data_IF_384192871554
#
_entry.id   IF_384192871554
#
_cell.length_a   1.000
_cell.length_b   1.000
_cell.length_c   1.000
_cell.angle_alpha   90.00
_cell.angle_beta   90.00
_cell.angle_gamma   90.00
#
_symmetry.space_group_name_H-M   'P 1'
#
loop_
_entity.id
_entity.type
_entity.pdbx_description
1 polymer ?
#
# COMPACT_ATOMS: atom_id res chain seq x y z
N UNK A 1 -10.04 -5.52 21.88
CA UNK A 1 -8.85 -5.63 20.80
C UNK A 1 -8.99 -4.31 20.63
N UNK A 2 -8.03 -3.58 19.86
CA UNK A 2 -7.78 -2.58 19.40
C UNK A 2 -8.44 -2.56 17.83
N UNK A 3 -8.66 -1.95 16.78
CA UNK A 3 -9.03 -1.51 15.99
C UNK A 3 -8.74 -0.61 15.05
N UNK A 4 -8.71 -1.42 13.54
CA UNK A 4 -8.06 0.38 12.91
C UNK A 4 -8.86 1.25 12.66
N UNK A 5 -8.58 2.44 13.08
CA UNK A 5 -8.98 3.75 12.84
C UNK A 5 -8.65 4.41 11.51
N UNK A 6 -8.20 4.27 10.92
CA UNK A 6 -7.44 5.13 9.45
C UNK A 6 -6.39 4.20 8.86
N UNK A 7 -6.42 4.44 7.96
CA UNK A 7 -5.01 3.96 7.25
C UNK A 7 -5.10 5.25 5.88
N UNK A 8 -3.79 5.56 5.92
CA UNK A 8 -3.17 6.59 5.39
C UNK A 8 -1.79 6.23 4.05
N UNK A 9 -1.98 6.55 2.93
CA UNK A 9 -1.23 6.36 2.06
C UNK A 9 -0.47 7.36 1.75
N UNK A 10 0.61 7.42 1.14
CA UNK A 10 1.80 8.30 0.73
C UNK A 10 2.47 8.25 -0.46
N UNK A 11 3.42 8.98 -1.22
CA UNK A 11 4.37 8.60 -2.27
C UNK A 11 5.47 8.89 -1.59
N UNK A 12 6.85 8.56 -1.61
CA UNK A 12 7.82 8.66 -0.55
C UNK A 12 8.82 8.18 -1.77
N UNK A 13 10.28 8.59 -1.32
CA UNK A 13 11.52 8.06 -2.29
C UNK A 13 12.29 7.11 -2.07
N UNK A 14 12.53 6.18 -2.19
CA UNK A 14 13.51 4.85 -2.35
C UNK A 14 14.75 5.43 -2.46
N UNK A 15 15.98 4.36 -1.97
CA UNK A 15 16.87 4.62 -1.63
C UNK A 15 18.09 5.21 -2.91
N UNK A 16 17.33 5.18 -4.30
CA UNK A 16 17.38 5.33 -5.98
C UNK A 16 16.96 6.62 -5.89
N UNK A 17 15.79 7.13 -5.32
CA UNK A 17 14.93 8.70 -5.59
C UNK A 17 14.15 7.77 -6.77
N UNK A 18 13.88 6.74 -6.83
CA UNK A 18 12.69 6.69 -7.61
C UNK A 18 11.11 6.68 -6.34
N UNK A 19 10.05 6.81 -6.66
CA UNK A 19 8.87 7.24 -5.92
C UNK A 19 8.56 5.73 -5.52
N UNK A 20 8.01 5.54 -3.97
CA UNK A 20 7.52 4.31 -3.43
C UNK A 20 6.63 4.24 -2.88
N UNK A 21 5.50 3.61 -2.41
CA UNK A 21 4.90 3.63 -1.61
C UNK A 21 5.36 3.78 0.28
N UNK A 22 4.67 4.65 0.93
CA UNK A 22 4.43 4.15 2.25
C UNK A 22 3.03 4.28 3.24
N UNK A 23 3.13 3.58 3.60
CA UNK A 23 1.41 3.89 4.30
C UNK A 23 1.48 3.68 6.17
N UNK A 24 0.61 4.40 6.92
CA UNK A 24 0.38 4.29 8.24
C UNK A 24 -1.05 3.76 8.09
N UNK A 25 -0.97 2.55 9.48
CA UNK A 25 -2.19 2.17 9.92
C UNK A 25 -2.41 2.88 11.28
N UNK A 26 -3.25 3.42 11.46
CA UNK A 26 -3.40 4.31 13.23
C UNK A 26 -4.84 3.31 13.82
N UNK A 27 -4.69 3.12 15.13
CA UNK A 27 -5.28 1.65 15.90
C UNK A 27 -6.37 3.26 16.69
N UNK A 28 -7.63 2.98 16.81
CA UNK A 28 -8.02 3.10 18.36
C UNK A 28 -7.53 3.35 19.28
N UNK A 29 -6.23 2.67 19.83
CA UNK A 29 -5.44 3.15 21.26
C UNK A 29 -4.73 4.04 20.41
N UNK A 30 -4.51 5.01 19.43
CA UNK A 30 -3.41 5.87 19.12
C UNK A 30 -2.28 5.55 19.01
N UNK A 31 -1.95 4.21 18.90
CA UNK A 31 -0.69 3.46 18.19
C UNK A 31 -1.10 3.64 16.39
N UNK A 32 0.19 3.98 15.63
CA UNK A 32 0.79 4.02 14.61
C UNK A 32 2.17 2.92 14.26
N UNK A 33 1.37 2.14 12.82
CA UNK A 33 2.27 1.35 12.51
C UNK A 33 2.79 2.01 11.28
N UNK A 34 3.86 2.33 11.00
CA UNK A 34 4.13 3.00 10.16
C UNK A 34 5.13 1.97 8.46
N UNK A 35 4.96 1.66 7.36
CA UNK A 35 5.79 0.78 6.62
C UNK A 35 5.95 1.30 5.17
N UNK A 36 7.37 1.28 4.48
CA UNK A 36 7.67 1.79 2.88
C UNK A 36 8.03 0.82 2.63
N UNK A 37 7.52 0.70 1.27
CA UNK A 37 7.50 -0.58 0.13
C UNK A 37 8.88 -0.72 -0.35
N UNK A 38 9.93 -1.60 -0.45
CA UNK A 38 10.59 -1.49 -1.19
C UNK A 38 10.41 -1.37 -3.13
N UNK A 39 11.25 -1.21 -3.99
CA UNK A 39 11.18 -1.39 -4.86
C UNK A 39 12.53 -2.15 -5.30
N UNK A 40 12.00 -3.25 -6.26
CA UNK A 40 13.44 -3.83 -6.88
C UNK A 40 13.68 -3.45 -8.50
N UNK A 41 14.95 -3.47 -8.79
CA UNK A 41 15.44 -3.53 -9.99
C UNK A 41 15.60 -4.68 -11.25
N UNK A 42 14.95 -5.78 -10.48
CA UNK A 42 14.66 -7.40 -11.16
C UNK A 42 13.17 -7.12 -11.08
N UNK A 43 12.37 -7.20 -12.02
CA UNK A 43 11.12 -7.38 -12.37
C UNK A 43 11.25 -9.14 -12.93
N UNK A 44 11.13 -10.06 -12.20
CA UNK A 44 10.96 -11.47 -12.90
C UNK A 44 9.43 -11.39 -12.96
N UNK A 45 8.98 -12.15 -14.22
CA UNK A 45 7.85 -12.44 -15.19
C UNK A 45 6.73 -13.23 -14.51
N UNK A 46 7.17 -13.43 -12.77
CA UNK A 46 6.32 -14.39 -12.03
C UNK A 46 6.31 -13.82 -10.16
N UNK A 47 6.96 -12.40 -10.76
CA UNK A 47 6.38 -11.37 -8.97
C UNK A 47 5.18 -10.97 -9.47
N UNK A 48 4.62 -10.66 -7.91
CA UNK A 48 3.64 -9.53 -7.89
C UNK A 48 4.13 -8.17 -8.84
N UNK A 49 2.60 -7.90 -9.38
CA UNK A 49 3.52 -6.39 -10.12
C UNK A 49 3.37 -5.05 -9.44
N UNK A 50 4.46 -3.99 -9.70
CA UNK A 50 4.37 -3.10 -9.06
C UNK A 50 3.63 -2.05 -9.52
N UNK A 51 2.78 -1.42 -9.11
CA UNK A 51 1.34 -0.48 -9.90
C UNK A 51 2.19 0.51 -9.96
N UNK A 52 2.60 0.98 -11.34
CA UNK A 52 3.47 2.43 -11.86
C UNK A 52 2.48 3.38 -12.47
N UNK A 53 2.21 4.73 -12.04
CA UNK A 53 1.53 5.69 -12.67
C UNK A 53 1.57 5.32 -14.21
N UNK A 54 2.53 5.67 -14.93
CA UNK A 54 2.83 5.27 -16.14
C UNK A 54 3.13 6.90 -17.21
N UNK A 55 3.14 7.68 -16.16
CA UNK A 55 2.92 9.14 -16.35
C UNK A 55 4.48 9.98 -16.78
N UNK A 56 4.74 10.02 -18.21
CA UNK A 56 6.01 10.28 -18.56
C UNK A 56 6.51 11.54 -17.85
N UNK A 57 5.77 12.74 -17.29
CA UNK A 57 6.31 14.08 -17.05
C UNK A 57 6.43 13.79 -15.77
N UNK A 58 6.03 13.05 -14.32
CA UNK A 58 6.30 12.38 -13.44
C UNK A 58 7.70 11.36 -13.41
N UNK A 59 8.81 11.52 -12.52
CA UNK A 59 9.57 10.43 -12.57
C UNK A 59 9.27 9.63 -13.43
N UNK A 60 9.98 9.99 -14.97
CA UNK A 60 9.87 9.07 -16.12
C UNK A 60 8.85 7.97 -15.93
N UNK A 61 7.59 8.05 -15.54
CA UNK A 61 6.54 6.96 -15.54
C UNK A 61 6.51 6.15 -14.39
N UNK A 62 7.65 6.78 -13.38
CA UNK A 62 7.76 5.42 -12.26
C UNK A 62 7.25 6.13 -10.78
N UNK A 63 5.66 7.69 -11.36
CA UNK A 63 5.30 7.76 -9.97
C UNK A 63 4.33 6.50 -9.43
N UNK A 64 3.79 6.78 -8.52
CA UNK A 64 2.79 5.80 -7.89
C UNK A 64 1.78 6.40 -7.32
N UNK A 65 0.86 7.20 -7.50
CA UNK A 65 -0.22 7.85 -7.27
C UNK A 65 -1.54 7.28 -7.33
N UNK A 66 -1.18 6.17 -7.89
CA UNK A 66 -2.35 5.30 -8.46
C UNK A 66 -2.45 4.18 -7.05
N UNK A 67 -1.41 3.94 -7.04
CA UNK A 67 -1.23 2.58 -5.85
C UNK A 67 -1.23 3.50 -4.69
N UNK A 68 -1.09 4.97 -3.85
CA UNK A 68 -1.54 5.39 -3.00
C UNK A 68 -3.09 5.89 -3.02
N UNK A 69 -3.77 5.56 -4.06
CA UNK A 69 -4.87 6.17 -4.24
C UNK A 69 -5.97 4.83 -4.38
N UNK A 70 -4.94 3.68 -4.18
CA UNK A 70 -5.88 1.98 -3.85
C UNK A 70 -5.76 2.07 -2.31
N UNK A 71 -4.41 2.47 -1.70
CA UNK A 71 -4.31 2.67 -0.13
C UNK A 71 -5.24 3.86 0.71
N UNK A 72 -5.85 4.45 0.35
CA UNK A 72 -6.20 5.78 0.87
C UNK A 72 -7.84 5.75 0.87
N UNK A 73 -8.15 4.61 -0.27
CA UNK A 73 -9.71 4.41 -1.53
C UNK A 73 -9.76 2.67 -0.53
N UNK A 74 -10.04 2.03 -1.73
CA UNK A 74 -10.70 0.08 -1.13
C UNK A 74 -9.60 -0.09 -0.29
N UNK A 75 -8.70 -0.26 -0.05
CA UNK A 75 -8.21 -0.84 0.92
C UNK A 75 -7.96 -0.51 1.79
N UNK A 76 -8.08 0.94 2.28
CA UNK A 76 -8.53 1.99 3.63
C UNK A 76 -10.37 1.60 4.20
N UNK A 77 -10.79 1.83 3.17
CA UNK A 77 -12.51 1.28 3.34
C UNK A 77 -12.69 -0.08 3.54
N UNK A 78 -11.65 -0.86 2.98
CA UNK A 78 -11.73 -2.22 3.64
C UNK A 78 -11.58 -3.03 4.74
N UNK A 79 -10.72 -2.43 4.80
CA UNK A 79 -9.51 -2.94 6.52
C UNK A 79 -10.55 -2.19 7.74
N UNK A 80 -11.25 -0.69 7.92
CA UNK A 80 -11.76 -0.33 8.88
C UNK A 80 -12.51 -0.64 9.78
N UNK A 81 -12.11 -0.79 10.80
CA UNK A 81 -12.56 -1.52 11.77
C UNK A 81 -12.19 -3.14 12.47
N UNK A 82 -11.46 -3.68 11.41
CA UNK A 82 -10.68 -4.78 11.79
C UNK A 82 -9.73 -5.15 12.82
N UNK A 83 -9.78 -6.02 13.19
CA UNK A 83 -8.71 -5.99 14.15
C UNK A 83 -7.43 -6.36 14.00
N UNK A 84 -5.97 -5.52 14.15
CA UNK A 84 -4.67 -5.11 13.72
C UNK A 84 -4.01 -6.49 14.13
N UNK A 85 -4.31 -7.58 15.00
CA UNK A 85 -3.75 -8.24 14.90
C UNK A 85 -4.12 -9.72 14.16
N UNK A 86 -4.66 -9.97 13.37
CA UNK A 86 -5.73 -10.78 12.78
C UNK A 86 -4.87 -10.81 11.32
N UNK A 87 -3.34 -10.60 11.50
CA UNK A 87 -2.45 -10.50 9.74
C UNK A 87 -3.27 -11.60 8.80
N UNK A 88 -3.71 -13.02 8.62
CA UNK A 88 -4.22 -13.38 7.66
C UNK A 88 -5.29 -13.39 7.28
N UNK A 89 -6.14 -12.90 7.73
CA UNK A 89 -7.27 -11.78 7.63
C UNK A 89 -7.53 -11.05 6.90
N UNK A 90 -6.55 -10.09 7.30
CA UNK A 90 -6.47 -8.69 6.62
C UNK A 90 -5.94 -8.52 5.26
N UNK A 91 -4.85 -9.65 5.09
CA UNK A 91 -3.94 -10.23 4.02
C UNK A 91 -5.01 -10.84 2.93
N UNK A 92 -5.46 -11.50 3.69
CA UNK A 92 -6.76 -12.44 2.44
C UNK A 92 -7.72 -11.44 1.78
N UNK A 93 -7.64 -10.49 2.61
CA UNK A 93 -9.38 -9.66 2.47
C UNK A 93 -8.34 -8.85 1.43
N UNK A 94 -7.02 -8.42 1.60
CA UNK A 94 -6.86 -7.30 0.04
C UNK A 94 -6.81 -8.54 -1.13
N UNK A 95 -5.93 -9.30 -0.55
CA UNK A 95 -5.88 -10.40 -2.20
C UNK A 95 -7.15 -10.57 -2.40
N UNK A 96 -8.29 -10.82 -2.23
CA UNK A 96 -9.69 -11.05 -2.66
C UNK A 96 -10.10 -9.73 -3.23
N UNK A 97 -10.23 -8.71 -2.42
CA UNK A 97 -10.31 -6.85 -3.17
C UNK A 97 -9.68 -6.97 -4.69
N UNK A 98 -8.62 -7.04 -4.64
CA UNK A 98 -7.79 -7.13 -5.98
C UNK A 98 -8.39 -7.63 -7.07
N UNK A 99 -8.31 -9.13 -7.08
CA UNK A 99 -9.12 -10.26 -7.53
C UNK A 99 -8.81 -10.65 -9.13
N UNK A 100 -7.34 -10.18 -8.72
CA UNK A 100 -6.70 -10.90 -9.61
C UNK A 100 -6.01 -12.27 -10.01
N UNK A 101 -5.63 -13.09 -10.33
CA UNK A 101 -5.23 -14.06 -10.56
C UNK A 101 -3.70 -14.67 -10.61
#
# INVERSE_FOLDING_TARGET
>A
MAKIVDIKGREVLDSRGNPTVEADVVLDNGIVGSACAPSGASTGSREALELRDGDKSRYMGKGVLKAVANINGPIRDLLLGKDPVDQKALDHAMIKLDGTE
#
